data_IF_484415743707
#
_entry.id   IF_484415743707
#
_cell.length_a   1.000
_cell.length_b   1.000
_cell.length_c   1.000
_cell.angle_alpha   90.00
_cell.angle_beta   90.00
_cell.angle_gamma   90.00
#
_symmetry.space_group_name_H-M   'P 1'
#
loop_
_entity.id
_entity.type
_entity.pdbx_description
1 polymer ?
#
# COMPACT_ATOMS: atom_id res chain seq x y z
N UNK A 1 -7.98 25.44 13.73
CA UNK A 1 -6.32 25.65 13.62
C UNK A 1 -5.77 24.80 14.51
N UNK A 2 -4.35 24.01 14.69
CA UNK A 2 -4.69 22.84 15.86
C UNK A 2 -2.68 23.63 16.18
N UNK A 3 -2.27 23.83 16.75
CA UNK A 3 -0.44 23.82 17.54
C UNK A 3 -0.35 22.77 17.73
N UNK A 4 0.98 22.19 17.63
CA UNK A 4 1.51 21.36 18.18
C UNK A 4 3.02 21.08 18.47
N UNK A 5 3.54 21.00 19.56
CA UNK A 5 5.31 20.66 19.32
C UNK A 5 5.71 19.53 18.94
N UNK A 6 4.76 18.22 18.20
CA UNK A 6 5.38 17.00 17.63
C UNK A 6 3.86 17.09 17.07
N UNK A 7 4.23 16.03 15.72
CA UNK A 7 3.45 15.35 14.86
C UNK A 7 4.19 13.83 14.55
N UNK A 8 3.26 13.19 14.51
CA UNK A 8 3.23 12.01 13.18
C UNK A 8 2.47 11.66 12.95
N UNK A 9 3.01 11.71 11.69
CA UNK A 9 2.18 10.82 10.50
C UNK A 9 2.25 9.69 10.05
N UNK A 10 1.24 8.83 10.69
CA UNK A 10 0.72 7.37 10.33
C UNK A 10 -0.82 6.93 9.71
N UNK A 11 -0.64 8.24 8.51
CA UNK A 11 -1.74 7.71 7.72
C UNK A 11 -2.03 6.75 6.08
N UNK A 12 -0.81 6.01 6.92
CA UNK A 12 -0.75 4.78 5.51
C UNK A 12 -0.50 5.18 4.41
N UNK A 13 -0.86 4.67 3.08
CA UNK A 13 -0.76 5.04 2.20
C UNK A 13 -2.18 5.25 0.96
N UNK A 14 -2.15 6.21 0.76
CA UNK A 14 -3.95 6.38 -0.23
C UNK A 14 -3.72 6.30 -1.96
N UNK A 15 -4.20 5.06 -2.46
CA UNK A 15 -4.21 4.56 -3.65
C UNK A 15 -5.11 5.42 -4.42
N UNK A 16 -5.82 6.64 -4.05
CA UNK A 16 -6.53 7.47 -5.19
C UNK A 16 -7.94 6.47 -4.70
N UNK A 17 -8.92 6.92 -5.96
CA UNK A 17 -10.04 7.16 -5.96
C UNK A 17 -10.45 5.28 -5.59
N UNK A 18 -11.38 4.46 -4.98
CA UNK A 18 -11.46 2.75 -4.97
C UNK A 18 -12.63 2.40 -6.22
N UNK A 19 -12.45 0.92 -6.54
CA UNK A 19 -13.28 0.04 -7.28
C UNK A 19 -14.88 0.68 -6.60
N UNK A 20 -15.96 0.20 -7.51
CA UNK A 20 -17.29 -0.73 -6.70
C UNK A 20 -16.62 -1.59 -6.06
N UNK A 21 -16.95 -1.81 -4.89
CA UNK A 21 -16.95 -3.11 -4.33
C UNK A 21 -15.59 -3.33 -3.33
N UNK A 22 -14.21 -2.09 -4.08
CA UNK A 22 -13.13 -2.52 -3.63
C UNK A 22 -12.86 -2.16 -1.74
N UNK A 23 -13.52 -1.52 -1.32
CA UNK A 23 -13.49 -1.07 0.18
C UNK A 23 -14.56 -2.30 1.02
N UNK A 24 -15.14 -2.88 0.23
CA UNK A 24 -16.36 -3.23 0.35
C UNK A 24 -15.77 -5.05 1.11
N UNK A 25 -14.65 -5.63 0.25
CA UNK A 25 -14.23 -6.61 0.19
C UNK A 25 -12.73 -6.58 0.34
N UNK A 26 -12.58 -5.63 0.82
CA UNK A 26 -10.85 -5.61 1.30
C UNK A 26 -10.52 -6.44 2.55
N UNK A 27 -9.70 -7.17 2.75
CA UNK A 27 -9.19 -7.98 3.34
C UNK A 27 -10.26 -9.36 3.52
N UNK A 28 -11.16 -9.50 2.25
CA UNK A 28 -12.05 -10.55 2.42
C UNK A 28 -11.72 -10.91 0.85
N UNK A 29 -10.70 -10.78 0.26
CA UNK A 29 -10.00 -11.39 -1.09
C UNK A 29 -9.98 -9.58 -2.18
N UNK A 30 -9.79 -8.69 -1.63
CA UNK A 30 -9.00 -7.79 -2.29
C UNK A 30 -7.99 -7.13 -1.14
N UNK A 31 -7.14 -7.16 -2.02
CA UNK A 31 -5.56 -6.53 -0.98
C UNK A 31 -4.74 -5.86 -2.09
N UNK A 32 -3.71 -5.17 -1.39
CA UNK A 32 -2.90 -4.25 -2.14
C UNK A 32 -1.45 -4.99 -2.14
N UNK A 33 -1.35 -5.84 -1.59
CA UNK A 33 -0.15 -6.45 -2.16
C UNK A 33 -0.60 -7.88 -2.29
N UNK A 34 0.13 -8.25 -3.46
CA UNK A 34 -0.22 -9.84 -3.50
C UNK A 34 1.12 -10.73 -2.69
N UNK A 35 1.93 -10.30 -3.03
CA UNK A 35 3.01 -11.34 -1.79
C UNK A 35 3.19 -11.39 -0.48
N UNK A 36 2.03 -10.22 0.23
CA UNK A 36 1.88 -10.41 1.67
C UNK A 36 0.76 -11.58 1.76
N UNK A 37 -0.17 -11.60 0.89
CA UNK A 37 -1.29 -12.32 0.86
C UNK A 37 -0.94 -13.59 0.18
N UNK A 38 -0.02 -13.96 -0.45
CA UNK A 38 -0.12 -14.93 -0.85
C UNK A 38 -0.36 -16.28 -1.09
N UNK A 39 0.08 -16.84 0.52
CA UNK A 39 0.08 -18.37 0.88
C UNK A 39 -1.74 -18.62 1.39
N UNK A 40 -2.40 -17.32 1.30
CA UNK A 40 -3.90 -17.45 1.30
C UNK A 40 -4.67 -18.05 -0.28
N UNK A 41 -3.87 -17.90 -0.77
CA UNK A 41 -4.21 -17.63 -2.02
C UNK A 41 -3.62 -19.13 -3.17
N UNK A 42 -3.10 -19.86 -1.88
CA UNK A 42 -2.85 -21.36 -2.69
C UNK A 42 -3.97 -22.20 -3.29
N UNK A 43 -3.24 -22.88 -4.56
CA UNK A 43 -4.21 -23.48 -5.42
C UNK A 43 -5.59 -22.56 -6.03
N UNK A 44 -5.76 -21.03 -5.57
CA UNK A 44 -6.96 -20.16 -5.88
C UNK A 44 -6.38 -19.55 -7.34
N UNK A 45 -7.56 -18.89 -7.59
CA UNK A 45 -7.72 -17.99 -9.00
C UNK A 45 -7.26 -16.94 -8.30
N UNK A 46 -6.74 -15.62 -8.86
CA UNK A 46 -5.86 -14.68 -8.82
C UNK A 46 -5.95 -13.69 -9.41
N UNK A 47 -7.04 -12.41 -9.78
CA UNK A 47 -6.44 -11.60 -10.09
C UNK A 47 -5.96 -10.17 -10.13
N UNK A 48 -4.67 -9.97 -10.71
CA UNK A 48 -4.26 -8.57 -10.14
C UNK A 48 -4.10 -7.56 -11.25
N UNK A 49 -4.71 -6.09 -10.90
CA UNK A 49 -5.03 -5.07 -11.53
C UNK A 49 -3.70 -4.35 -11.51
N UNK A 50 -2.57 -4.12 -12.08
CA UNK A 50 -1.40 -3.36 -12.68
C UNK A 50 -1.56 -2.04 -12.57
N UNK A 51 -0.73 -0.76 -12.65
CA UNK A 51 -1.24 0.49 -12.56
C UNK A 51 0.51 0.72 -13.13
N UNK A 52 1.71 0.18 -13.12
CA UNK A 52 2.77 -0.05 -13.01
C UNK A 52 3.57 -0.94 -13.32
N UNK A 53 4.66 -0.77 -14.43
CA UNK A 53 5.27 -2.20 -14.83
C UNK A 53 6.11 -2.98 -13.87
N UNK A 54 6.98 -2.33 -13.05
CA UNK A 54 6.87 -2.91 -11.43
C UNK A 54 6.67 -4.07 -10.77
N UNK A 55 5.21 -3.90 -10.74
CA UNK A 55 4.29 -4.89 -10.37
C UNK A 55 4.51 -6.39 -10.96
N UNK A 56 4.74 -6.13 -12.18
CA UNK A 56 5.15 -7.55 -12.72
C UNK A 56 5.64 -8.91 -11.59
N UNK A 57 6.71 -8.43 -11.13
CA UNK A 57 7.52 -9.05 -10.27
C UNK A 57 6.57 -10.12 -9.04
N UNK A 58 5.49 -9.07 -8.56
CA UNK A 58 4.46 -9.52 -7.73
C UNK A 58 3.56 -10.42 -8.44
N UNK A 59 3.18 -10.04 -9.36
CA UNK A 59 2.35 -10.67 -10.19
C UNK A 59 3.36 -12.82 -10.60
N UNK A 60 4.45 -12.37 -10.88
CA UNK A 60 5.09 -13.90 -11.04
C UNK A 60 5.35 -14.06 -9.78
N UNK A 61 5.70 -13.82 -8.92
CA UNK A 61 5.66 -14.48 -7.83
C UNK A 61 4.52 -15.36 -6.97
N UNK A 62 3.55 -14.80 -7.53
CA UNK A 62 1.52 -15.40 -6.79
C UNK A 62 1.35 -16.24 -7.96
N UNK A 63 2.09 -16.03 -9.40
CA UNK A 63 2.12 -17.55 -10.05
C UNK A 63 2.52 -18.87 -9.81
N UNK A 64 3.73 -18.56 -8.73
CA UNK A 64 4.55 -19.48 -8.32
C UNK A 64 3.41 -20.40 -7.44
N UNK A 65 2.52 -20.01 -6.80
CA UNK A 65 1.21 -20.39 -5.39
C UNK A 65 0.02 -20.43 -6.28
N UNK A 66 -0.78 -19.22 -7.16
CA UNK A 66 -1.99 -19.67 -7.43
C UNK A 66 -1.76 -20.90 -8.52
N UNK A 67 -3.23 -21.09 -8.86
CA UNK A 67 -3.59 -22.45 -9.69
C UNK A 67 -4.03 -21.62 -10.94
N UNK A 68 -4.16 -20.18 -10.68
CA UNK A 68 -4.32 -19.27 -12.04
C UNK A 68 -4.34 -17.56 -11.35
N UNK A 69 -3.71 -17.25 -12.25
CA UNK A 69 -3.09 -15.74 -12.37
C UNK A 69 -3.60 -14.97 -13.94
N UNK A 70 -4.81 -13.94 -13.32
CA UNK A 70 -5.16 -13.15 -14.83
C UNK A 70 -4.12 -11.81 -14.57
N UNK A 71 -3.80 -11.35 -15.41
CA UNK A 71 -3.13 -10.04 -15.34
C UNK A 71 -3.74 -8.59 -16.12
N UNK A 72 -4.22 -7.98 -15.04
CA UNK A 72 -5.09 -6.80 -15.78
C UNK A 72 -3.82 -5.35 -16.02
N UNK A 73 -3.47 -4.87 -17.11
CA UNK A 73 -2.31 -3.82 -17.13
C UNK A 73 -3.12 -2.47 -17.30
N UNK A 74 -2.73 -1.77 -16.33
CA UNK A 74 -2.69 -0.30 -16.21
C UNK A 74 -2.75 0.49 -16.90
N UNK A 75 -0.96 0.04 -17.35
CA UNK A 75 -0.01 0.34 -17.90
C UNK A 75 0.13 0.78 -19.23
N UNK A 76 1.50 1.18 -20.44
CA UNK A 76 1.03 1.20 -21.79
C UNK A 76 2.64 0.41 -22.24
N UNK A 77 3.33 0.41 -20.87
CA UNK A 77 5.11 0.15 -21.28
C UNK A 77 4.89 -1.99 -21.53
N UNK A 78 5.84 -2.58 -22.19
CA UNK A 78 5.34 -3.71 -22.57
C UNK A 78 5.83 -4.66 -21.77
N UNK A 79 4.77 -5.61 -21.95
CA UNK A 79 4.68 -6.58 -20.59
C UNK A 79 5.58 -7.87 -20.67
N UNK A 80 6.12 -8.16 -19.61
CA UNK A 80 7.19 -8.86 -19.42
C UNK A 80 6.55 -10.06 -17.97
N UNK A 81 5.14 -10.57 -18.19
CA UNK A 81 5.04 -11.45 -17.34
C UNK A 81 5.34 -13.07 -17.45
N UNK A 82 5.12 -13.64 -16.90
CA UNK A 82 5.71 -15.24 -16.82
C UNK A 82 4.09 -15.79 -17.86
N UNK A 83 4.40 -16.72 -18.48
CA UNK A 83 4.11 -17.27 -20.05
C UNK A 83 2.38 -17.71 -19.31
N UNK A 84 3.17 -18.35 -18.23
CA UNK A 84 1.45 -19.37 -16.79
C UNK A 84 0.42 -17.99 -16.84
N UNK A 85 0.73 -16.76 -17.15
CA UNK A 85 -0.25 -15.96 -16.41
C UNK A 85 -0.91 -15.06 -17.42
N UNK A 86 -2.32 -15.07 -17.57
CA UNK A 86 -3.12 -14.96 -18.57
C UNK A 86 -3.14 -13.21 -18.76
N UNK A 87 -2.92 -12.71 -20.13
CA UNK A 87 -2.60 -11.02 -19.63
C UNK A 87 -4.30 -10.26 -20.32
N UNK A 88 -5.10 -9.74 -19.29
CA UNK A 88 -6.60 -9.51 -20.13
C UNK A 88 -6.51 -7.84 -20.02
N UNK A 89 -6.63 -7.86 -21.56
CA UNK A 89 -6.25 -6.21 -21.73
C UNK A 89 -7.63 -5.29 -22.19
N UNK A 90 -8.51 -5.09 -20.68
CA UNK A 90 -9.52 -4.43 -20.22
C UNK A 90 -10.00 -3.34 -18.92
N UNK A 91 -10.64 -3.01 -18.87
CA UNK A 91 -11.20 -1.65 -17.80
C UNK A 91 -11.67 -2.20 -16.63
N UNK A 92 -11.20 -2.51 -15.62
CA UNK A 92 -11.79 -3.05 -14.39
C UNK A 92 -12.98 -1.69 -14.13
N UNK A 93 -14.10 -2.01 -13.77
CA UNK A 93 -15.39 -1.64 -13.27
C UNK A 93 -15.64 -1.95 -11.79
N UNK A 94 -16.08 -2.98 -11.49
CA UNK A 94 -16.75 -3.33 -10.32
C UNK A 94 -16.03 -4.93 -9.54
N UNK A 95 -15.80 -5.38 -8.76
CA UNK A 95 -15.62 -6.01 -7.49
C UNK A 95 -17.01 -6.62 -6.99
N UNK A 96 -17.24 -7.92 -7.53
CA UNK A 96 -18.70 -8.25 -6.56
C UNK A 96 -18.09 -9.89 -6.40
N UNK A 97 -19.07 -10.14 -5.15
CA UNK A 97 -18.92 -11.33 -4.35
C UNK A 97 -20.21 -11.25 -3.37
N UNK A 98 -20.05 -12.15 -2.61
CA UNK A 98 -21.12 -12.59 -1.31
C UNK A 98 -20.44 -11.98 0.16
N UNK A 99 -19.71 -13.53 0.60
CA UNK A 99 -18.84 -13.17 1.67
C UNK A 99 -17.59 -12.69 1.90
N UNK A 100 -17.24 -13.10 0.37
CA UNK A 100 -15.38 -12.63 -0.51
C UNK A 100 -15.95 -12.52 -1.58
N UNK A 101 -14.79 -11.93 -2.31
CA UNK A 101 -14.63 -11.52 -3.71
C UNK A 101 -15.36 -13.09 -4.62
N UNK A 102 -16.02 -12.92 -5.63
CA UNK A 102 -16.53 -14.05 -6.62
C UNK A 102 -15.89 -13.79 -8.10
N UNK A 103 -15.95 -12.37 -8.15
CA UNK A 103 -15.62 -11.44 -9.60
C UNK A 103 -15.45 -10.48 -10.06
N UNK A 104 -14.10 -10.38 -11.04
CA UNK A 104 -13.60 -8.81 -11.12
C UNK A 104 -14.91 -8.92 -12.97
N UNK A 105 -15.87 -7.67 -12.45
CA UNK A 105 -16.17 -7.23 -14.01
C UNK A 105 -15.38 -5.87 -14.36
N UNK A 106 -15.15 -5.79 -15.89
CA UNK A 106 -14.39 -5.40 -16.56
C UNK A 106 -15.28 -4.98 -17.84
N UNK A 107 -14.97 -3.65 -17.87
CA UNK A 107 -16.04 -3.43 -19.38
C UNK A 107 -16.53 -4.18 -20.57
N UNK A 108 -15.75 -4.90 -20.83
CA UNK A 108 -15.90 -5.50 -22.05
C UNK A 108 -16.42 -7.26 -21.56
N UNK A 109 -15.92 -7.74 -20.32
CA UNK A 109 -16.04 -8.83 -19.83
C UNK A 109 -16.23 -8.91 -18.34
N UNK A 110 -16.03 -10.41 -17.50
CA UNK A 110 -16.08 -10.39 -16.59
C UNK A 110 -14.84 -11.52 -16.08
N UNK A 111 -14.05 -11.90 -15.20
CA UNK A 111 -13.37 -13.08 -14.66
C UNK A 111 -13.75 -13.35 -13.13
N UNK A 112 -13.83 -14.66 -13.35
CA UNK A 112 -14.08 -15.60 -11.84
C UNK A 112 -12.95 -15.63 -11.04
N UNK A 113 -12.80 -14.86 -10.03
CA UNK A 113 -11.82 -15.01 -9.31
C UNK A 113 -11.69 -15.13 -7.69
N UNK A 114 -10.93 -15.62 -7.06
CA UNK A 114 -11.10 -15.52 -5.37
C UNK A 114 -10.19 -14.22 -4.98
N UNK A 115 -9.58 -13.63 -5.51
CA UNK A 115 -8.75 -12.40 -5.42
C UNK A 115 -8.29 -11.60 -5.98
N UNK A 116 -8.60 -10.10 -5.53
CA UNK A 116 -8.23 -9.26 -6.80
C UNK A 116 -6.72 -8.69 -5.61
N UNK A 117 -5.73 -8.55 -6.29
CA UNK A 117 -4.85 -7.32 -5.83
C UNK A 117 -4.81 -6.73 -6.88
N UNK A 118 -4.89 -5.21 -6.34
CA UNK A 118 -5.06 -3.90 -6.93
C UNK A 118 -3.09 -3.08 -6.51
N UNK A 119 -2.67 -3.28 -7.10
CA UNK A 119 -1.26 -2.64 -7.26
C UNK A 119 -1.31 -1.36 -7.53
N UNK A 120 -1.05 -0.47 -7.15
CA UNK A 120 -1.32 1.02 -7.73
C UNK A 120 -0.07 1.67 -6.74
N UNK A 121 0.25 3.33 -7.17
CA UNK A 121 0.95 3.74 -7.01
C UNK A 121 0.29 4.76 -5.55
N UNK A 122 0.43 4.91 -4.55
CA UNK A 122 0.20 5.87 -3.47
C UNK A 122 0.15 7.24 -4.19
N UNK A 123 -0.51 7.99 -3.42
CA UNK A 123 -0.41 9.41 -3.30
C UNK A 123 0.24 10.20 -2.69
N UNK A 124 1.29 10.86 -3.31
CA UNK A 124 2.41 11.31 -2.27
C UNK A 124 2.03 12.33 -1.36
N UNK A 125 2.93 11.40 -0.23
CA UNK A 125 2.96 11.93 1.08
C UNK A 125 3.06 13.21 1.28
N UNK A 126 4.07 13.84 0.45
CA UNK A 126 4.48 15.47 0.23
C UNK A 126 3.61 16.08 0.29
N UNK A 127 2.27 15.76 -0.38
CA UNK A 127 0.76 17.08 -0.12
C UNK A 127 0.08 16.98 1.26
N UNK A 128 0.86 16.34 2.26
CA UNK A 128 0.57 16.43 3.54
C UNK A 128 1.49 17.36 4.49
N UNK A 129 2.04 17.06 4.23
CA UNK A 129 3.22 18.32 4.83
C UNK A 129 4.22 18.65 3.57
N UNK A 130 4.06 19.91 3.19
CA UNK A 130 4.92 20.62 2.68
C UNK A 130 6.53 20.51 3.42
N UNK A 131 7.45 20.06 1.91
CA UNK A 131 8.90 20.15 2.67
C UNK A 131 9.40 19.15 3.58
N UNK A 132 8.96 18.25 3.23
CA UNK A 132 9.03 16.43 3.50
C UNK A 132 10.37 15.71 2.35
N UNK A 133 10.54 15.19 2.90
CA UNK A 133 11.77 14.36 1.65
C UNK A 133 10.83 12.98 1.57
N UNK A 134 10.55 13.14 -0.06
CA UNK A 134 10.27 11.89 -0.72
C UNK A 134 10.93 10.90 -0.77
N UNK A 135 11.18 10.08 -0.71
CA UNK A 135 11.72 8.57 -1.64
C UNK A 135 11.41 7.44 -2.12
N UNK A 136 10.70 6.95 -3.50
CA UNK A 136 10.02 6.04 -3.54
C UNK A 136 8.67 6.32 -3.19
N UNK A 137 7.99 7.86 -4.01
CA UNK A 137 6.88 7.79 -2.74
C UNK A 137 6.12 7.47 -1.08
N UNK A 138 7.14 7.52 -0.41
CA UNK A 138 7.24 7.23 0.62
C UNK A 138 7.91 8.46 1.69
N UNK A 139 7.59 8.52 2.64
CA UNK A 139 8.80 9.84 3.60
C UNK A 139 9.64 9.05 3.81
N UNK A 140 11.09 9.91 3.67
CA UNK A 140 11.88 9.29 4.33
C UNK A 140 12.72 9.33 5.76
N UNK A 141 12.63 8.70 6.59
CA UNK A 141 13.05 8.39 7.89
C UNK A 141 14.02 7.91 8.40
N UNK A 142 14.82 8.32 9.25
CA UNK A 142 15.82 7.58 9.70
C UNK A 142 15.40 6.68 10.78
N UNK A 143 16.15 5.72 11.55
CA UNK A 143 16.08 4.52 12.45
C UNK A 143 15.39 5.02 13.79
N UNK A 144 15.10 6.39 13.99
CA UNK A 144 14.18 6.97 15.03
C UNK A 144 12.40 6.99 14.64
N UNK A 145 12.73 7.13 13.69
CA UNK A 145 10.68 7.29 12.38
C UNK A 145 10.98 8.57 12.41
N UNK A 146 12.37 9.79 12.60
CA UNK A 146 12.49 11.19 12.49
C UNK A 146 12.71 11.34 10.95
N UNK A 147 11.79 12.43 10.72
CA UNK A 147 11.50 12.75 8.96
C UNK A 147 12.89 13.75 9.18
N UNK A 148 12.95 14.70 8.06
CA UNK A 148 13.93 15.71 7.57
C UNK A 148 13.48 17.10 8.63
N UNK A 149 11.84 17.28 8.55
CA UNK A 149 11.44 18.15 9.31
C UNK A 149 11.58 18.36 11.21
N UNK A 150 12.11 18.79 12.01
CA UNK A 150 12.54 19.22 13.42
C UNK A 150 10.89 18.87 14.01
N UNK A 151 11.34 17.87 14.61
CA UNK A 151 9.46 17.52 15.66
C UNK A 151 8.75 16.82 14.61
N UNK A 152 8.88 16.61 13.54
CA UNK A 152 7.72 15.71 12.72
C UNK A 152 8.47 13.96 12.57
N UNK A 153 7.95 13.20 12.39
CA UNK A 153 7.80 11.85 12.67
C UNK A 153 6.71 10.98 11.67
N UNK A 154 6.96 9.75 11.25
CA UNK A 154 6.41 8.82 9.98
C UNK A 154 6.64 7.84 11.02
N UNK A 155 5.26 6.86 10.49
CA UNK A 155 5.57 5.58 10.38
C UNK A 155 4.32 4.41 10.25
N UNK A 156 4.68 3.52 9.62
CA UNK A 156 3.78 2.17 9.21
C UNK A 156 4.06 2.68 7.74
N UNK A 157 3.06 2.41 6.78
CA UNK A 157 2.70 1.93 5.12
C UNK A 157 3.01 3.31 4.58
N UNK A 158 3.49 4.93 5.54
CA UNK A 158 3.87 5.94 4.64
C UNK A 158 5.04 6.04 4.43
N UNK A 159 5.96 5.03 5.39
CA UNK A 159 7.11 5.21 5.00
C UNK A 159 8.03 3.96 4.53
N UNK A 160 7.65 3.53 4.28
CA UNK A 160 7.98 1.95 2.83
C UNK A 160 6.93 0.19 3.12
N UNK A 161 7.54 -0.34 2.33
CA UNK A 161 7.09 -1.58 2.12
C UNK A 161 7.76 -2.24 3.70
N UNK A 162 7.93 -3.27 3.70
CA UNK A 162 6.58 -3.97 3.28
C UNK A 162 5.17 -3.32 3.90
N UNK A 163 4.11 -3.55 3.31
CA UNK A 163 2.47 -3.07 4.50
C UNK A 163 2.12 -4.19 5.17
N UNK A 164 2.56 -4.01 6.57
CA UNK A 164 2.11 -4.81 7.38
C UNK A 164 1.85 -4.28 8.66
N UNK A 165 0.84 -4.60 9.66
CA UNK A 165 0.66 -4.43 10.41
C UNK A 165 1.56 -4.69 11.49
N UNK A 166 2.35 -5.44 11.56
CA UNK A 166 3.11 -5.89 12.90
C UNK A 166 4.67 -4.76 12.38
N UNK A 167 5.04 -4.37 11.36
CA UNK A 167 6.01 -3.63 10.88
C UNK A 167 5.40 -1.69 11.41
N UNK A 168 4.23 -1.58 11.12
CA UNK A 168 3.76 -0.84 11.27
C UNK A 168 3.62 -0.32 12.84
N UNK A 169 3.02 -1.36 13.66
CA UNK A 169 2.78 -1.26 14.93
C UNK A 169 4.92 -1.00 15.43
N UNK A 170 5.43 -1.31 15.74
CA UNK A 170 6.85 -1.64 15.59
C UNK A 170 7.44 -0.35 15.29
N UNK A 171 6.85 -0.03 14.14
CA UNK A 171 7.82 1.61 13.82
C UNK A 171 6.87 3.08 14.56
N UNK A 172 5.57 2.78 14.50
CA UNK A 172 4.63 3.49 14.95
C UNK A 172 4.89 3.84 17.26
N UNK A 173 5.05 2.48 17.53
CA UNK A 173 6.18 2.83 18.68
C UNK A 173 7.76 3.64 19.08
N UNK A 174 8.36 3.29 17.95
CA UNK A 174 9.38 4.06 18.04
C UNK A 174 9.22 5.35 17.55
N UNK A 175 8.86 6.17 16.65
CA UNK A 175 7.97 7.47 16.99
C UNK A 175 7.74 8.04 17.96
N UNK A 176 6.60 7.51 18.54
CA UNK A 176 6.04 7.81 19.79
C UNK A 176 6.81 8.09 20.61
N UNK A 177 7.97 6.71 21.02
CA UNK A 177 8.80 7.09 21.61
C UNK A 177 10.25 8.23 21.92
N UNK A 178 10.14 8.40 20.04
CA UNK A 178 11.48 9.50 19.62
C UNK A 178 10.36 11.07 19.66
N UNK A 179 9.34 11.13 19.34
CA UNK A 179 8.41 12.20 19.72
C UNK A 179 8.52 12.64 21.56
N UNK A 180 8.39 11.66 22.15
CA UNK A 180 8.33 12.16 23.51
C UNK A 180 9.81 12.67 23.65
N UNK A 181 10.91 11.64 23.74
CA UNK A 181 12.15 12.49 24.30
C UNK A 181 12.47 13.67 23.54
N UNK A 182 11.52 14.08 22.17
CA UNK A 182 12.08 15.23 21.88
C UNK A 182 10.82 16.63 22.50
N UNK A 183 9.87 16.37 22.55
CA UNK A 183 9.14 17.34 23.96
C UNK A 183 9.67 17.32 25.18
N UNK A 184 10.38 16.62 25.67
CA UNK A 184 11.22 16.27 27.22
C UNK A 184 12.23 17.49 26.70
N UNK A 185 12.97 17.14 25.63
CA UNK A 185 14.48 18.02 25.32
C UNK A 185 13.95 19.52 25.50
N UNK A 186 12.65 20.00 24.39
CA UNK A 186 12.49 21.00 24.21
C UNK A 186 11.71 21.78 25.92
N UNK A 187 11.20 21.13 26.92
CA UNK A 187 10.64 21.44 28.21
C UNK A 187 11.87 21.65 29.19
N UNK A 188 13.05 20.79 28.74
CA UNK A 188 14.27 21.38 29.40
C UNK A 188 15.35 22.60 29.27
N UNK A 189 15.31 22.81 28.06
CA UNK A 189 15.68 24.10 27.64
C UNK A 189 15.35 25.11 27.76
N UNK A 190 13.74 25.18 27.56
CA UNK A 190 13.10 26.39 27.99
C UNK A 190 12.94 26.36 29.80
N UNK A 191 13.45 25.30 30.15
CA UNK A 191 13.46 26.39 31.63
C UNK A 191 14.85 26.61 32.11
N UNK A 192 15.90 26.29 31.40
CA UNK A 192 16.60 27.01 31.56
C UNK A 192 17.39 28.44 30.88
N UNK A 193 16.41 29.09 30.25
CA UNK A 193 16.66 30.06 29.75
C UNK A 193 15.55 30.90 30.19
#
# INVERSE_FOLDING_TARGET
MYEATSIILATGVNFGKPFKGEEEFLGKGVGYCATCDAPLYKDKVVTIIAYNKHEEAEANFIGTIASKVYYVPMYKQEIEVDSSIEIIKDIPVEIVGDSSVKKLILKNSEIETDGVFILRDSISPGQLVPGLKIENNHVEVDRRMKTNIEGCYAAGDIVGTPYQYIKAAGEENIAALSAVSYIEQIKRKNKEG
#
